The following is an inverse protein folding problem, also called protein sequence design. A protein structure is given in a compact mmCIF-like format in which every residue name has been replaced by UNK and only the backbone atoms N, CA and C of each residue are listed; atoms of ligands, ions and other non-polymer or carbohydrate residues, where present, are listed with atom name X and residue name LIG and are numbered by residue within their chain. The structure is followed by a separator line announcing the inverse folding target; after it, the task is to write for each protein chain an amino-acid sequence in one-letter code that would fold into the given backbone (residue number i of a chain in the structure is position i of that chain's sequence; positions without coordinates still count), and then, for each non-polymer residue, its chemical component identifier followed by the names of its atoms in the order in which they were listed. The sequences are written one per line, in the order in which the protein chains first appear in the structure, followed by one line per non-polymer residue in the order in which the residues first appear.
data_IF_041638303410
#
_entry.id   IF_041638303410
#
_cell.length_a   1.000
_cell.length_b   1.000
_cell.length_c   1.000
_cell.angle_alpha   90.00
_cell.angle_beta   90.00
_cell.angle_gamma   90.00
#
_symmetry.space_group_name_H-M   'P 1'
#
loop_
_entity.id
_entity.type
_entity.pdbx_description
1 polymer ?
#
# COMPACT_ATOMS: atom_id res chain seq x y z
N UNK A 1 -4.08 2.47 -20.29
CA UNK A 1 -4.66 2.42 -21.06
C UNK A 1 -5.91 3.71 -20.39
N UNK A 2 -6.87 4.01 -21.11
CA UNK A 2 -7.87 5.22 -20.31
C UNK A 2 -9.24 4.05 -20.23
N UNK A 3 -10.02 4.70 -20.12
CA UNK A 3 -11.47 3.54 -19.87
C UNK A 3 -11.88 2.90 -21.04
N UNK A 4 -11.94 1.42 -21.03
CA UNK A 4 -12.00 0.86 -21.89
C UNK A 4 -12.90 -0.41 -22.03
N UNK A 5 -13.71 -0.30 -21.00
CA UNK A 5 -14.95 -0.72 -20.56
C UNK A 5 -14.32 -2.36 -20.16
N UNK A 6 -13.01 -2.86 -20.42
CA UNK A 6 -12.82 -4.13 -19.59
C UNK A 6 -12.00 -4.24 -18.68
N UNK A 7 -12.19 -5.02 -17.25
CA UNK A 7 -11.35 -5.07 -16.38
C UNK A 7 -9.96 -5.23 -16.63
N UNK A 8 -9.11 -4.41 -15.72
CA UNK A 8 -7.55 -4.89 -15.86
C UNK A 8 -6.78 -5.72 -15.95
N UNK A 9 -7.74 -6.92 -14.49
CA UNK A 9 -7.30 -8.50 -14.63
C UNK A 9 -7.94 -9.56 -15.86
N UNK A 10 -8.52 -9.26 -17.14
CA UNK A 10 -8.95 -9.32 -17.93
C UNK A 10 -8.33 -9.57 -19.14
N UNK A 11 -7.74 -7.87 -19.25
CA UNK A 11 -7.16 -7.60 -20.17
C UNK A 11 -5.54 -8.35 -20.08
N UNK A 12 -4.65 -8.75 -18.69
CA UNK A 12 -4.10 -9.04 -18.19
C UNK A 12 -3.83 -10.93 -18.30
N UNK A 13 -4.94 -11.17 -18.32
CA UNK A 13 -5.18 -12.58 -18.18
C UNK A 13 -5.08 -13.05 -20.19
N UNK A 14 -6.14 -12.19 -20.74
CA UNK A 14 -6.32 -12.09 -21.95
C UNK A 14 -4.35 -12.41 -22.95
N UNK A 15 -3.93 -11.86 -22.30
CA UNK A 15 -2.55 -11.97 -22.62
C UNK A 15 -1.30 -12.79 -22.28
N UNK A 16 -1.86 -13.52 -21.00
CA UNK A 16 -0.94 -14.35 -20.29
C UNK A 16 -1.76 -15.71 -21.19
N UNK A 17 -2.86 -15.95 -21.35
CA UNK A 17 -3.56 -16.86 -22.43
C UNK A 17 -2.53 -16.73 -23.73
N UNK A 18 -3.03 -16.27 -23.95
CA UNK A 18 -2.13 -15.52 -25.39
C UNK A 18 -0.59 -15.68 -25.50
N UNK A 19 0.45 -15.18 -24.60
CA UNK A 19 1.65 -14.90 -24.59
C UNK A 19 2.23 -16.37 -24.21
N UNK A 20 1.55 -16.66 -23.36
CA UNK A 20 2.38 -18.13 -22.27
C UNK A 20 3.73 -17.93 -21.86
N UNK A 21 3.73 -16.84 -21.03
CA UNK A 21 4.71 -16.60 -20.13
C UNK A 21 5.36 -17.74 -19.41
N UNK A 22 6.37 -17.87 -18.63
CA UNK A 22 6.75 -18.72 -17.84
C UNK A 22 6.46 -18.47 -16.36
N UNK A 23 6.34 -16.81 -16.05
CA UNK A 23 6.15 -15.69 -14.77
C UNK A 23 5.45 -14.76 -14.97
N UNK A 24 4.27 -14.13 -14.41
CA UNK A 24 4.42 -12.68 -14.64
C UNK A 24 4.68 -11.79 -13.55
N UNK A 25 5.25 -11.15 -13.35
CA UNK A 25 5.88 -10.06 -12.63
C UNK A 25 4.77 -8.88 -12.66
N UNK A 26 3.85 -8.76 -11.54
CA UNK A 26 3.21 -7.97 -11.22
C UNK A 26 3.14 -6.26 -10.08
N UNK A 27 3.70 -5.32 -10.56
CA UNK A 27 4.20 -4.27 -9.83
C UNK A 27 2.75 -3.40 -9.59
N UNK A 28 2.79 -3.08 -8.34
CA UNK A 28 1.44 -1.80 -7.77
C UNK A 28 2.13 -1.14 -6.95
N UNK A 29 1.81 0.01 -7.00
CA UNK A 29 1.49 1.30 -5.40
C UNK A 29 0.49 0.29 -4.44
N UNK A 30 0.75 0.73 -3.26
CA UNK A 30 0.00 0.08 -2.20
C UNK A 30 -0.51 1.05 -1.65
N UNK A 31 -1.58 0.84 -0.54
CA UNK A 31 -1.71 1.22 0.56
C UNK A 31 -1.10 1.09 2.00
N UNK A 32 -0.31 1.67 2.82
CA UNK A 32 -0.04 1.33 3.71
C UNK A 32 -1.29 1.77 4.78
N UNK A 33 -1.44 0.58 6.17
CA UNK A 33 -1.82 0.73 7.60
C UNK A 33 -0.82 1.38 8.40
N UNK A 34 0.22 2.18 8.33
CA UNK A 34 1.23 3.09 8.64
C UNK A 34 2.35 3.72 7.92
N UNK A 35 2.16 5.17 8.45
CA UNK A 35 2.47 6.05 7.81
C UNK A 35 4.13 6.08 7.61
N UNK A 36 4.88 5.49 8.27
CA UNK A 36 6.52 5.06 8.50
C UNK A 36 6.74 4.27 7.75
N UNK A 37 6.05 3.06 6.82
CA UNK A 37 6.11 2.37 5.86
C UNK A 37 6.09 3.14 4.28
N UNK A 38 5.56 4.18 4.57
CA UNK A 38 4.99 4.85 2.90
C UNK A 38 6.83 5.20 2.52
N UNK A 39 6.57 5.32 1.26
CA UNK A 39 7.88 5.27 0.33
C UNK A 39 9.29 4.40 1.08
N UNK A 40 8.90 3.98 1.96
CA UNK A 40 10.38 3.91 2.41
C UNK A 40 10.29 2.12 2.59
N UNK A 41 9.30 1.57 1.74
CA UNK A 41 9.54 -0.47 2.18
C UNK A 41 8.92 -0.78 0.45
N UNK A 42 9.40 -2.08 0.17
CA UNK A 42 9.51 -2.61 -1.19
C UNK A 42 8.46 -4.24 -0.65
N UNK A 43 7.73 -4.20 -0.85
CA UNK A 43 7.04 -5.63 -0.60
C UNK A 43 6.94 -6.88 -1.90
N UNK A 44 7.68 -8.11 -1.36
CA UNK A 44 7.82 -8.90 -2.26
C UNK A 44 7.44 -10.01 -2.04
N UNK A 45 6.13 -10.85 -3.00
CA UNK A 45 5.38 -11.63 -2.32
C UNK A 45 4.86 -12.70 -3.76
N UNK A 46 4.43 -14.16 -3.56
CA UNK A 46 3.88 -14.84 -4.33
C UNK A 46 2.42 -14.91 -4.45
N UNK A 47 1.90 -14.26 -3.32
CA UNK A 47 0.64 -14.49 -2.83
C UNK A 47 -0.37 -13.80 -4.20
N UNK A 48 0.24 -12.81 -5.16
CA UNK A 48 -0.17 -12.22 -5.94
C UNK A 48 -0.10 -10.62 -5.58
N UNK A 49 -1.17 -9.72 -6.32
CA UNK A 49 -1.45 -7.91 -5.82
C UNK A 49 -3.01 -8.01 -5.85
N UNK A 50 -3.23 -7.23 -5.09
CA UNK A 50 -5.53 -6.51 -4.51
C UNK A 50 -4.76 -5.26 -5.38
N UNK A 51 -5.26 -4.94 -6.58
CA UNK A 51 -4.67 -3.18 -6.87
C UNK A 51 -6.14 -2.49 -5.84
N UNK A 52 -5.65 -1.92 -5.10
CA UNK A 52 -5.77 -0.71 -4.11
C UNK A 52 -6.96 -1.24 -3.06
N UNK A 53 -6.42 -2.70 -2.99
CA UNK A 53 -7.22 -3.24 -1.76
C UNK A 53 -7.08 -2.95 -0.20
N UNK A 54 -6.06 -2.42 -0.04
CA UNK A 54 -5.81 -1.10 1.35
C UNK A 54 -6.20 0.19 1.30
N UNK A 55 -6.97 0.19 0.31
CA UNK A 55 -8.19 1.12 -0.14
C UNK A 55 -9.55 1.15 0.47
N UNK A 56 -9.82 -0.18 0.13
CA UNK A 56 -11.22 -0.42 0.19
C UNK A 56 -11.07 -0.97 -1.06
N UNK A 57 -10.66 -1.17 -2.27
CA UNK A 57 -11.07 -1.18 -3.96
C UNK A 57 -10.84 -2.67 -4.09
N UNK A 58 -12.34 -2.87 -4.28
CA UNK A 58 -13.10 -4.73 -4.72
C UNK A 58 -12.35 -5.05 -6.54
N UNK A 59 -11.47 -4.36 -6.75
CA UNK A 59 -10.87 -5.19 -8.28
C UNK A 59 -10.35 -6.02 -8.09
N UNK A 60 -10.73 -7.33 -9.02
CA UNK A 60 -9.81 -8.62 -9.28
C UNK A 60 -8.37 -8.45 -8.88
N UNK A 61 -7.79 -9.42 -8.25
CA UNK A 61 -6.32 -10.03 -7.51
C UNK A 61 -5.71 -10.37 -8.99
N UNK A 62 -4.44 -10.11 -9.07
CA UNK A 62 -3.75 -10.91 -9.99
C UNK A 62 -2.68 -11.75 -9.49
N UNK A 63 -3.37 -12.69 -9.20
CA UNK A 63 -2.75 -14.30 -8.48
C UNK A 63 -2.72 -15.41 -9.67
N UNK A 64 -1.72 -16.47 -9.03
CA UNK A 64 -1.65 -17.77 -9.82
C UNK A 64 -3.42 -18.41 -10.51
N UNK A 65 -3.76 -18.44 -8.82
CA UNK A 65 -5.61 -18.51 -9.41
C UNK A 65 -6.09 -18.13 -10.60
N UNK A 66 -6.16 -16.41 -10.70
CA UNK A 66 -6.68 -15.39 -11.78
C UNK A 66 -6.27 -15.85 -12.94
N UNK A 67 -4.60 -15.69 -13.31
CA UNK A 67 -4.02 -15.98 -14.22
C UNK A 67 -3.46 -17.46 -14.75
N UNK A 68 -3.35 -18.49 -13.87
CA UNK A 68 -3.15 -19.80 -14.60
C UNK A 68 -1.51 -19.83 -14.89
N UNK A 69 -0.83 -18.63 -14.27
CA UNK A 69 0.92 -18.94 -14.66
C UNK A 69 1.42 -18.10 -13.36
N UNK A 70 2.24 -18.36 -12.32
CA UNK A 70 3.28 -17.76 -10.99
C UNK A 70 3.04 -16.49 -11.24
N UNK A 71 2.84 -15.73 -10.17
CA UNK A 71 3.01 -14.42 -10.24
C UNK A 71 4.03 -14.06 -8.95
N UNK A 72 4.88 -13.48 -9.28
CA UNK A 72 5.36 -12.42 -8.47
C UNK A 72 5.00 -10.78 -8.31
N UNK A 73 4.47 -10.59 -7.13
CA UNK A 73 4.15 -9.25 -6.58
C UNK A 73 5.00 -8.63 -6.08
N UNK A 74 5.16 -7.47 -6.61
CA UNK A 74 5.86 -6.43 -6.06
C UNK A 74 4.94 -5.48 -5.74
N UNK A 75 5.14 -5.07 -4.52
CA UNK A 75 4.08 -3.79 -4.02
C UNK A 75 4.70 -2.63 -3.54
N UNK A 76 4.66 -1.22 -3.77
CA UNK A 76 5.26 0.03 -2.64
C UNK A 76 4.24 0.77 -2.44
N UNK A 77 4.34 0.46 -0.81
CA UNK A 77 2.94 1.82 -0.24
C UNK A 77 3.82 3.42 -0.80
N UNK A 78 3.03 3.73 -1.03
CA UNK A 78 2.81 5.52 -1.38
C UNK A 78 1.66 6.26 -0.86
N UNK A 79 0.90 5.66 -0.46
CA UNK A 79 -0.47 6.39 -0.10
C UNK A 79 -0.92 5.73 1.15
N UNK A 80 -1.63 6.55 1.85
CA UNK A 80 -2.00 5.59 3.73
C UNK A 80 -3.96 6.49 2.85
N UNK A 81 -4.88 5.78 3.95
CA UNK A 81 -5.93 6.86 4.32
C UNK A 81 -5.78 7.29 5.33
N UNK A 82 -6.61 8.63 5.10
CA UNK A 82 -7.13 9.27 6.45
C UNK A 82 -7.07 9.19 8.08
N UNK A 83 -7.58 8.11 8.16
CA UNK A 83 -8.30 7.35 9.45
C UNK A 83 -6.55 6.91 9.73
N UNK A 84 -5.53 5.75 8.93
CA UNK A 84 -4.86 5.57 9.38
C UNK A 84 -3.47 6.45 9.77
N UNK A 85 -3.45 7.96 8.90
CA UNK A 85 -2.53 8.83 9.20
C UNK A 85 -3.32 9.39 10.24
N UNK A 86 -4.70 9.92 10.72
CA UNK A 86 -4.93 10.54 11.86
C UNK A 86 -4.84 9.23 13.54
N UNK A 87 -4.58 7.99 13.66
CA UNK A 87 -4.57 7.56 14.15
C UNK A 87 -2.82 7.37 14.52
N UNK A 88 -2.36 6.93 13.24
CA UNK A 88 -0.65 7.43 14.20
C UNK A 88 0.16 8.82 14.34
N UNK A 89 -0.57 10.06 14.30
CA UNK A 89 -0.59 10.87 14.39
C UNK A 89 -1.05 11.07 15.80
N UNK A 90 -2.28 10.96 16.32
CA UNK A 90 -2.60 10.76 17.47
C UNK A 90 -1.86 9.58 18.60
N UNK A 91 -1.35 8.62 18.16
CA UNK A 91 -0.78 7.76 19.26
C UNK A 91 0.76 8.38 19.27
N UNK A 92 1.59 9.13 18.41
CA UNK A 92 2.98 9.87 18.49
C UNK A 92 2.12 11.04 19.09
N UNK A 93 1.37 11.52 19.12
CA UNK A 93 0.77 13.12 19.85
C UNK A 93 0.67 12.35 21.88
N UNK A 94 -0.02 11.44 21.72
CA UNK A 94 -0.12 10.66 23.25
C UNK A 94 1.29 10.33 23.58
N UNK A 95 2.04 9.45 22.91
CA UNK A 95 3.34 9.25 23.27
C UNK A 95 4.19 10.37 23.98
N UNK A 96 4.52 11.54 23.46
CA UNK A 96 5.41 12.94 23.64
C UNK A 96 4.73 13.21 24.72
N UNK A 97 3.10 13.33 24.78
CA UNK A 97 2.31 14.33 25.90
C UNK A 97 2.78 13.53 27.31
N UNK A 98 2.60 11.90 28.01
CA UNK A 98 3.21 11.05 28.18
C UNK A 98 4.66 11.31 29.28
N UNK A 99 5.49 11.30 27.81
CA UNK A 99 6.85 11.87 27.82
C UNK A 99 7.16 12.97 28.90
N UNK A 100 6.29 14.26 28.53
CA UNK A 100 6.63 15.71 29.35
C UNK A 100 5.48 15.68 30.65
N UNK A 101 4.78 14.83 30.88
CA UNK A 101 4.00 15.27 31.71
C UNK A 101 3.98 14.59 33.02
N UNK A 102 4.14 14.88 34.33
CA UNK A 102 4.51 13.96 35.68
C UNK A 102 3.15 13.09 36.23
N UNK A 103 2.47 13.91 35.48
CA UNK A 103 1.21 13.93 36.66
C UNK A 103 0.22 13.93 34.99
N UNK A 104 -0.96 12.99 35.45
CA UNK A 104 -1.72 12.38 34.50
C UNK A 104 -1.81 11.15 33.28
N UNK A 105 -1.01 9.71 34.04
CA UNK A 105 -0.60 8.86 33.32
C UNK A 105 -1.67 7.90 32.80
N UNK A 106 -3.03 8.03 34.06
CA UNK A 106 -4.16 6.99 34.01
C UNK A 106 -5.10 7.91 32.62
N UNK A 107 -5.46 8.47 32.23
CA UNK A 107 -5.91 9.46 31.52
C UNK A 107 -5.58 8.82 29.57
N UNK A 108 -4.15 9.08 29.42
CA UNK A 108 -2.95 8.67 28.70
C UNK A 108 -3.44 7.21 28.31
N UNK A 109 -3.54 6.43 29.34
CA UNK A 109 -3.79 4.23 29.48
C UNK A 109 -5.09 4.20 29.15
N UNK A 110 -5.72 5.22 29.67
CA UNK A 110 -6.88 4.60 28.49
C UNK A 110 -7.23 5.02 27.38
N UNK A 111 -6.51 6.13 26.96
CA UNK A 111 -6.36 6.26 25.79
C UNK A 111 -6.08 4.71 24.79
N UNK A 112 -5.03 4.25 25.56
CA UNK A 112 -3.65 3.77 24.88
C UNK A 112 -4.70 2.00 24.65
N UNK A 113 -5.71 1.93 25.97
CA UNK A 113 -6.10 0.43 25.92
C UNK A 113 -7.41 0.44 24.87
N UNK A 114 -7.92 1.71 23.92
CA UNK A 114 -8.58 1.08 23.07
C UNK A 114 -7.81 0.80 21.59
N UNK A 115 -8.54 -0.40 21.24
CA UNK A 115 -7.72 -1.29 20.06
C UNK A 115 -8.12 -0.66 19.19
N UNK A 116 -6.75 -0.91 18.36
CA UNK A 116 -6.18 0.13 16.57
C UNK A 116 -8.02 0.31 15.91
N UNK A 117 -8.52 -1.09 15.86
CA UNK A 117 -9.46 -1.33 15.03
C UNK A 117 -10.42 -0.28 15.29
N UNK A 118 -10.68 -0.40 16.79
CA UNK A 118 -11.72 0.40 17.38
C UNK A 118 -11.43 2.19 17.20
N UNK A 119 -10.11 2.69 17.28
CA UNK A 119 -10.26 3.65 17.25
C UNK A 119 -10.13 3.91 15.69
N UNK A 120 -9.44 3.20 14.33
CA UNK A 120 -9.64 2.90 13.07
C UNK A 120 -11.63 3.43 12.66
N UNK A 121 -12.37 2.54 13.15
CA UNK A 121 -13.61 2.83 12.83
C UNK A 121 -13.95 4.42 13.62
N UNK A 122 -13.75 4.48 14.60
CA UNK A 122 -14.47 5.48 15.35
C UNK A 122 -13.79 7.18 14.94
N UNK A 123 -12.56 6.86 14.48
CA UNK A 123 -11.56 8.08 13.41
C UNK A 123 -12.23 7.78 12.26
N UNK A 124 -12.60 6.67 11.28
CA UNK A 124 -13.27 6.89 9.85
C UNK A 124 -14.56 7.14 10.07
N UNK A 125 -15.41 6.92 10.94
CA UNK A 125 -16.90 7.82 11.06
C UNK A 125 -17.19 9.01 11.03
N UNK A 126 -16.36 9.61 12.12
CA UNK A 126 -15.74 10.76 11.88
C UNK A 126 -15.28 11.92 10.56
N UNK A 127 -14.78 11.47 10.11
CA UNK A 127 -14.54 11.64 8.46
C UNK A 127 -15.42 11.69 7.45
N UNK A 128 -16.40 10.83 7.75
CA UNK A 128 -18.06 11.14 6.95
C UNK A 128 -18.31 11.93 6.62
N UNK A 129 -18.38 13.10 7.09
CA UNK A 129 -18.46 14.07 6.45
C UNK A 129 -18.04 14.80 4.90
N UNK A 130 -16.38 15.03 4.87
CA UNK A 130 -15.63 14.82 4.11
C UNK A 130 -15.21 13.64 2.99
N UNK A 131 -16.22 12.93 2.59
CA UNK A 131 -16.22 11.89 1.76
C UNK A 131 -15.21 10.74 1.74
N UNK A 132 -15.90 9.81 2.43
CA UNK A 132 -15.54 8.47 3.15
C UNK A 132 -13.79 8.18 2.88
N UNK A 133 -13.51 8.46 1.56
CA UNK A 133 -12.16 7.49 1.20
C UNK A 133 -11.11 8.60 0.56
N UNK A 134 -10.95 9.22 1.94
CA UNK A 134 -9.67 10.65 2.30
C UNK A 134 -7.95 10.09 1.71
N UNK A 135 -7.65 10.00 1.01
CA UNK A 135 -6.08 9.49 0.22
C UNK A 135 -5.28 10.38 0.61
N UNK A 136 -4.38 10.06 1.62
CA UNK A 136 -2.84 10.94 1.84
C UNK A 136 -1.82 10.09 1.34
N UNK A 137 -0.54 11.17 0.51
CA UNK A 137 0.48 10.93 0.22
C UNK A 137 1.45 12.48 0.63
N UNK A 138 3.08 11.95 0.27
CA UNK A 138 3.56 12.96 0.83
C UNK A 138 3.66 13.79 -0.55
N UNK A 139 3.88 15.08 -0.21
CA UNK A 139 4.13 16.30 -1.36
C UNK A 139 5.02 16.38 -2.08
N UNK A 140 6.13 15.23 -1.92
CA UNK A 140 7.25 14.92 -3.33
C UNK A 140 6.96 13.87 -3.85
N UNK A 141 5.65 13.10 -3.93
CA UNK A 141 5.21 11.77 -4.06
C UNK A 141 6.18 11.32 -5.66
N UNK A 142 5.95 12.60 -6.75
CA UNK A 142 6.33 12.79 -7.85
C UNK A 142 7.84 12.05 -8.22
N UNK A 143 8.63 13.09 -7.11
CA UNK A 143 9.77 12.38 -7.30
C UNK A 143 10.11 10.81 -6.44
N UNK A 144 10.00 11.06 -5.75
CA UNK A 144 9.87 9.65 -5.05
C UNK A 144 9.36 8.10 -6.58
N UNK A 145 8.20 8.43 -6.36
CA UNK A 145 8.01 7.50 -7.62
C UNK A 145 8.89 7.47 -8.85
N UNK A 146 9.19 8.22 -9.31
CA UNK A 146 10.30 8.56 -10.35
C UNK A 146 11.69 7.49 -9.68
N UNK A 147 12.04 7.92 -8.06
CA UNK A 147 13.50 7.76 -7.70
C UNK A 147 13.15 5.79 -7.79
N UNK A 148 11.67 5.83 -6.86
CA UNK A 148 11.67 3.82 -6.85
C UNK A 148 11.37 3.07 -8.30
N UNK A 149 10.99 4.22 -9.31
CA UNK A 149 11.10 3.21 -10.35
C UNK A 149 12.09 2.73 -11.22
N UNK A 150 13.29 3.77 -11.11
CA UNK A 150 14.87 3.17 -11.29
C UNK A 150 14.94 2.21 -10.44
N UNK A 151 15.17 2.14 -9.16
CA UNK A 151 14.98 1.04 -7.99
C UNK A 151 15.08 -0.34 -8.45
N UNK A 152 13.12 -0.32 -8.56
CA UNK A 152 12.52 -1.59 -8.98
C UNK A 152 13.37 -1.67 -10.74
N UNK A 153 13.65 -1.12 -11.54
CA UNK A 153 13.49 -1.62 -12.60
C UNK A 153 15.35 -1.92 -12.78
N UNK A 154 16.33 -1.42 -11.99
CA UNK A 154 17.63 -1.99 -11.70
C UNK A 154 17.28 -3.25 -11.25
N UNK A 155 17.07 -3.79 -9.98
CA UNK A 155 16.51 -4.59 -9.19
C UNK A 155 16.43 -5.93 -10.02
N UNK A 156 15.46 -5.53 -11.04
CA UNK A 156 14.41 -6.45 -11.87
C UNK A 156 15.70 -6.87 -12.89
N UNK A 157 16.30 -5.93 -14.03
CA UNK A 157 17.52 -6.06 -14.48
C UNK A 157 18.55 -6.86 -14.02
N UNK A 158 19.08 -6.63 -13.09
CA UNK A 158 20.00 -7.22 -12.50
C UNK A 158 19.97 -8.73 -11.83
N UNK A 159 18.71 -9.06 -11.54
CA UNK A 159 18.18 -10.46 -10.95
C UNK A 159 17.67 -11.50 -12.24
N UNK A 160 17.21 -10.76 -13.52
CA UNK A 160 17.02 -11.08 -14.60
C UNK A 160 17.89 -11.57 -15.46
N UNK A 161 19.14 -10.61 -15.92
CA UNK A 161 19.76 -9.93 -16.72
C UNK A 161 21.31 -10.12 -16.27
N UNK A 162 21.76 -11.05 -15.54
CA UNK A 162 23.19 -11.29 -15.04
C UNK A 162 24.06 -10.76 -15.83
N UNK A 163 24.11 -10.66 -16.67
CA UNK A 163 25.10 -10.40 -17.63
C UNK A 163 25.88 -9.05 -18.61
N UNK A 164 25.01 -8.52 -17.62
CA UNK A 164 24.37 -6.88 -17.80
C UNK A 164 24.98 -6.03 -16.85
N UNK A 165 26.57 -5.87 -16.79
CA UNK A 165 27.42 -5.28 -16.61
C UNK A 165 26.77 -3.66 -16.04
N UNK A 166 26.47 -3.06 -15.64
CA UNK A 166 26.03 -1.27 -15.37
C UNK A 166 27.83 -0.88 -15.10
#
# INVERSE_FOLDING_TARGET
MGVTGIETSEIVKSLVEKVKPDRVVAIDALASRKMERVNSTIQISTAGISPGGGVGNTRKSLTKETLGVDVIAIGVPTVVDAATLTIDVLDMAIDNLIAQSEETESFYEMLKKLKEEEKYHLIKDSLDPYDKNLIVTPKDIDDTIENLSIIISEGLNRSLHPGRLV
#
